data_IF_150695364869
#
_entry.id   IF_150695364869
#
_cell.length_a   1.000
_cell.length_b   1.000
_cell.length_c   1.000
_cell.angle_alpha   90.00
_cell.angle_beta   90.00
_cell.angle_gamma   90.00
#
_symmetry.space_group_name_H-M   'P 1'
#
loop_
_entity.id
_entity.type
_entity.pdbx_description
1 polymer ?
#
# COMPACT_ATOMS: atom_id res chain seq x y z
N UNK A 1 13.03 16.88 21.68
CA UNK A 1 13.76 15.61 20.50
C UNK A 1 11.88 15.28 20.13
N UNK A 2 12.08 16.01 18.61
CA UNK A 2 11.28 15.76 17.55
C UNK A 2 10.97 14.52 17.48
N UNK A 3 9.87 13.70 17.82
CA UNK A 3 9.52 12.57 17.51
C UNK A 3 9.09 12.17 16.32
N UNK A 4 9.81 12.63 14.88
CA UNK A 4 9.38 12.66 13.60
C UNK A 4 8.52 11.12 13.26
N UNK A 5 7.27 11.35 14.22
CA UNK A 5 6.29 10.49 13.63
C UNK A 5 6.61 10.03 11.94
N UNK A 6 6.88 8.54 11.82
CA UNK A 6 7.30 8.33 10.32
C UNK A 6 5.16 7.75 10.04
N UNK A 7 5.48 8.65 9.42
CA UNK A 7 3.95 8.29 8.08
C UNK A 7 3.62 6.94 7.93
N UNK A 8 2.79 6.08 8.65
CA UNK A 8 2.86 4.48 7.83
C UNK A 8 2.29 4.37 7.07
N UNK A 9 2.30 3.21 6.13
CA UNK A 9 1.77 3.00 4.86
C UNK A 9 0.83 1.68 4.91
N UNK A 10 0.36 1.97 3.69
CA UNK A 10 -1.05 0.78 4.21
C UNK A 10 -0.92 0.36 2.60
N UNK A 11 -0.31 -0.60 2.25
CA UNK A 11 -0.27 -1.34 1.07
C UNK A 11 -0.81 -2.63 0.38
N UNK A 12 -1.96 -2.25 -0.17
CA UNK A 12 -2.91 -3.46 -0.91
C UNK A 12 -2.11 -3.97 -1.62
N UNK A 13 -2.25 -5.69 -1.35
CA UNK A 13 -1.69 -6.68 -2.27
C UNK A 13 -2.14 -6.88 -3.89
N UNK A 14 -1.80 -7.05 -4.89
CA UNK A 14 -2.46 -7.38 -6.19
C UNK A 14 -1.77 -9.17 -6.03
N UNK A 15 -3.16 -9.65 -6.54
CA UNK A 15 -3.00 -11.21 -7.50
C UNK A 15 -2.78 -10.89 -8.96
N UNK A 16 -3.12 -12.10 -9.26
CA UNK A 16 -2.47 -12.26 -10.68
C UNK A 16 -3.62 -11.54 -11.53
N UNK A 17 -4.78 -12.09 -11.17
CA UNK A 17 -6.11 -11.58 -11.70
C UNK A 17 -6.31 -9.75 -11.77
N UNK A 18 -6.73 -9.17 -12.81
CA UNK A 18 -6.87 -7.82 -12.84
C UNK A 18 -6.39 -6.90 -12.35
N UNK A 19 -4.94 -7.24 -12.26
CA UNK A 19 -3.94 -6.79 -11.66
C UNK A 19 -3.84 -5.26 -12.01
N UNK A 20 -4.05 -4.92 -13.20
CA UNK A 20 -4.04 -3.30 -13.48
C UNK A 20 -5.17 -2.45 -13.40
N UNK A 21 -6.57 -3.62 -12.98
CA UNK A 21 -7.60 -2.60 -12.84
C UNK A 21 -7.49 -2.59 -11.36
N UNK A 22 -7.16 -3.35 -10.47
CA UNK A 22 -6.88 -3.23 -9.14
C UNK A 22 -6.15 -2.17 -8.60
N UNK A 23 -4.94 -2.15 -9.38
CA UNK A 23 -3.65 -1.37 -9.05
C UNK A 23 -4.38 0.47 -9.41
N UNK A 24 -5.06 0.40 -10.06
CA UNK A 24 -5.92 1.81 -10.76
C UNK A 24 -7.27 2.11 -9.42
N UNK A 25 -7.63 1.19 -9.16
CA UNK A 25 -8.53 1.31 -8.13
C UNK A 25 -7.88 1.80 -6.75
N UNK A 26 -6.73 0.92 -6.28
CA UNK A 26 -6.20 1.26 -5.08
C UNK A 26 -5.01 2.89 -5.07
N UNK A 27 -4.62 2.89 -6.16
CA UNK A 27 -4.00 4.65 -6.48
C UNK A 27 -4.75 5.53 -6.17
N UNK A 28 -6.46 5.54 -7.11
CA UNK A 28 -7.51 6.81 -6.67
C UNK A 28 -8.04 6.28 -5.04
N UNK A 29 -8.03 5.05 -4.89
CA UNK A 29 -8.75 4.63 -2.58
C UNK A 29 -7.38 5.27 -2.41
N UNK A 30 -6.57 5.47 -2.62
CA UNK A 30 -5.22 6.49 -1.49
C UNK A 30 -4.48 5.26 -0.80
N UNK A 31 -4.52 4.61 -1.54
CA UNK A 31 -2.76 3.42 -1.26
C UNK A 31 -1.57 4.52 -1.20
N UNK A 32 -0.80 3.93 -0.76
CA UNK A 32 0.43 4.64 -0.03
C UNK A 32 1.72 3.71 -1.56
N UNK A 33 1.51 2.57 -1.33
CA UNK A 33 2.60 1.97 -2.19
C UNK A 33 0.89 0.60 -2.87
N UNK A 34 1.51 -0.12 -3.57
CA UNK A 34 0.98 -1.59 -3.88
C UNK A 34 1.83 -2.56 -4.18
N UNK A 35 2.09 -3.51 -3.80
CA UNK A 35 2.62 -4.73 -4.17
C UNK A 35 1.81 -5.72 -5.14
N UNK A 36 2.31 -6.15 -5.89
CA UNK A 36 2.81 -7.21 -7.16
C UNK A 36 2.88 -8.68 -6.96
N UNK A 37 2.19 -9.87 -6.50
CA UNK A 37 2.65 -10.98 -5.97
C UNK A 37 2.40 -11.77 -7.05
N UNK A 38 3.57 -12.43 -7.69
CA UNK A 38 3.33 -13.30 -9.21
C UNK A 38 4.01 -14.53 -8.24
N UNK A 39 3.05 -15.24 -7.12
CA UNK A 39 3.29 -16.62 -6.56
C UNK A 39 3.59 -17.75 -7.62
N UNK A 40 3.00 -17.85 -8.42
CA UNK A 40 2.88 -18.84 -10.21
C UNK A 40 4.34 -18.72 -10.56
N UNK A 41 4.84 -17.69 -10.59
CA UNK A 41 6.36 -17.72 -11.19
C UNK A 41 7.49 -18.42 -10.85
N UNK A 42 7.74 -18.15 -9.44
CA UNK A 42 8.37 -19.12 -7.92
C UNK A 42 7.66 -20.27 -8.25
N UNK A 43 6.94 -20.81 -8.31
CA UNK A 43 6.29 -22.21 -8.03
C UNK A 43 6.60 -23.18 -9.68
N UNK A 44 6.68 -22.06 -10.55
CA UNK A 44 6.96 -22.91 -12.24
C UNK A 44 8.46 -22.56 -12.33
N UNK A 45 8.95 -22.07 -11.47
CA UNK A 45 10.70 -21.77 -11.75
C UNK A 45 10.52 -20.91 -13.16
N UNK A 46 9.40 -20.08 -13.35
CA UNK A 46 9.49 -18.60 -14.91
C UNK A 46 10.08 -17.75 -14.51
N UNK A 47 10.42 -16.86 -15.23
CA UNK A 47 11.24 -15.44 -15.34
C UNK A 47 9.53 -14.36 -14.82
N UNK A 48 9.74 -13.35 -14.24
CA UNK A 48 8.56 -12.78 -13.47
C UNK A 48 8.00 -12.07 -14.60
N UNK A 49 6.83 -11.83 -14.69
CA UNK A 49 5.99 -10.69 -15.73
C UNK A 49 6.14 -9.49 -15.62
N UNK A 50 7.04 -9.25 -16.70
CA UNK A 50 7.73 -7.85 -16.52
C UNK A 50 6.73 -7.20 -17.50
N UNK A 51 6.06 -7.94 -18.65
CA UNK A 51 4.93 -7.27 -19.19
C UNK A 51 4.13 -6.60 -18.09
N UNK A 52 3.08 -7.33 -16.95
CA UNK A 52 2.03 -6.97 -15.94
C UNK A 52 2.97 -5.66 -15.60
N UNK A 53 4.21 -5.77 -14.74
CA UNK A 53 4.49 -4.72 -13.56
C UNK A 53 4.66 -3.45 -14.78
N UNK A 54 5.27 -3.48 -16.16
CA UNK A 54 5.20 -2.40 -16.78
C UNK A 54 3.66 -1.57 -17.00
N UNK A 55 2.81 -2.61 -17.31
CA UNK A 55 1.43 -1.98 -17.02
C UNK A 55 0.68 -1.19 -16.26
N UNK A 56 0.82 -2.32 -15.08
CA UNK A 56 1.02 -1.75 -13.44
C UNK A 56 1.43 -0.22 -13.60
N UNK A 57 2.54 -0.20 -13.70
CA UNK A 57 3.67 1.06 -13.56
C UNK A 57 3.30 2.30 -14.45
N UNK A 58 2.43 1.84 -15.40
CA UNK A 58 1.93 3.19 -16.65
C UNK A 58 0.78 3.38 -16.42
N UNK A 59 -0.37 3.09 -15.82
CA UNK A 59 -1.06 2.88 -14.84
C UNK A 59 -1.65 4.05 -13.68
N UNK A 60 -0.63 3.75 -12.67
CA UNK A 60 -0.68 4.14 -11.53
C UNK A 60 0.44 5.38 -11.18
N UNK A 61 0.24 6.17 -10.04
CA UNK A 61 0.97 6.93 -9.87
C UNK A 61 2.00 7.31 -8.29
N UNK A 62 1.22 5.63 -7.64
CA UNK A 62 1.97 5.13 -6.47
C UNK A 62 2.78 4.03 -6.81
N UNK A 63 4.08 3.60 -5.55
CA UNK A 63 4.70 2.98 -6.50
C UNK A 63 4.40 1.85 -5.70
N UNK A 64 5.11 0.77 -6.64
CA UNK A 64 4.80 -0.43 -7.06
C UNK A 64 6.09 -1.05 -5.88
N UNK A 65 5.80 -2.11 -5.82
CA UNK A 65 6.94 -3.78 -5.17
C UNK A 65 6.30 -4.87 -6.18
N UNK A 66 7.04 -5.27 -6.64
CA UNK A 66 7.28 -6.42 -7.08
C UNK A 66 7.76 -7.95 -6.66
N UNK A 67 6.81 -8.40 -6.50
CA UNK A 67 7.09 -10.08 -5.81
C UNK A 67 7.09 -11.27 -6.53
N UNK A 68 8.27 -11.91 -6.41
CA UNK A 68 8.18 -13.07 -7.21
C UNK A 68 9.01 -13.61 -8.15
N UNK A 69 9.15 -14.85 -8.63
CA UNK A 69 9.23 -14.95 -9.71
C UNK A 69 10.95 -14.60 -9.57
N UNK A 70 12.01 -13.85 -8.91
CA UNK A 70 12.90 -13.80 -8.72
C UNK A 70 13.91 -14.68 -8.73
N UNK A 71 15.51 -14.75 -9.39
CA UNK A 71 16.11 -15.96 -9.07
C UNK A 71 17.55 -15.62 -9.21
N UNK A 72 17.91 -14.22 -10.30
CA UNK A 72 18.96 -13.99 -10.46
C UNK A 72 18.95 -12.78 -10.49
N UNK A 73 20.26 -11.74 -10.54
CA UNK A 73 20.41 -10.48 -10.39
C UNK A 73 19.77 -9.18 -11.51
N UNK A 74 19.40 -10.39 -12.94
CA UNK A 74 18.61 -9.85 -14.29
C UNK A 74 17.67 -9.83 -14.48
N UNK A 75 16.66 -10.42 -13.60
CA UNK A 75 15.41 -10.75 -12.76
C UNK A 75 14.79 -9.18 -12.07
N UNK A 76 15.91 -9.14 -10.94
CA UNK A 76 15.53 -7.75 -10.51
C UNK A 76 15.87 -7.19 -10.99
N UNK A 77 16.76 -6.43 -11.95
CA UNK A 77 17.22 -5.51 -13.11
C UNK A 77 15.79 -5.30 -14.08
N UNK A 78 15.46 -6.49 -14.64
CA UNK A 78 13.90 -6.29 -15.28
C UNK A 78 12.92 -5.85 -14.60
N UNK A 79 12.43 -6.02 -13.49
CA UNK A 79 11.69 -5.36 -12.20
C UNK A 79 11.91 -4.17 -12.09
N UNK A 80 12.90 -3.75 -11.80
CA UNK A 80 13.31 -2.32 -11.76
C UNK A 80 13.17 -1.34 -12.91
N UNK A 81 13.51 -2.24 -13.91
CA UNK A 81 13.20 -0.96 -14.87
C UNK A 81 12.40 -0.92 -15.93
N UNK A 82 11.41 -2.04 -15.77
CA UNK A 82 9.91 -2.39 -15.96
C UNK A 82 9.07 -0.98 -15.11
N UNK A 83 9.49 -0.54 -14.59
CA UNK A 83 9.04 0.58 -13.66
C UNK A 83 8.96 0.44 -11.94
N UNK A 84 9.08 -1.03 -11.48
CA UNK A 84 8.64 -1.69 -10.30
C UNK A 84 10.02 -0.34 -8.91
N UNK A 85 9.04 0.08 -7.80
CA UNK A 85 9.82 1.04 -7.41
C UNK A 85 10.82 -0.04 -6.55
N UNK A 86 10.49 -1.05 -5.68
CA UNK A 86 11.08 -1.82 -5.18
C UNK A 86 11.03 -3.40 -5.49
N UNK A 87 11.69 -3.89 -4.77
CA UNK A 87 11.73 -5.36 -5.79
C UNK A 87 11.72 -6.18 -4.28
N UNK A 88 10.90 -7.56 -4.45
CA UNK A 88 11.18 -8.60 -3.36
C UNK A 88 11.12 -10.37 -3.42
N UNK A 89 12.58 -10.36 -2.18
CA UNK A 89 13.32 -11.26 -2.42
C UNK A 89 12.48 -12.73 -1.38
N UNK A 90 12.17 -13.92 -1.42
CA UNK A 90 11.96 -14.89 -0.40
C UNK A 90 12.60 -15.55 -0.77
N UNK A 91 12.47 -16.54 -1.52
CA UNK A 91 12.99 -17.98 -2.22
C UNK A 91 15.00 -17.75 -2.49
N UNK A 92 14.96 -16.36 -3.45
CA UNK A 92 15.88 -16.19 -4.04
C UNK A 92 16.84 -15.64 -2.35
N UNK A 93 16.02 -15.31 -1.71
CA UNK A 93 17.10 -14.89 -0.30
C UNK A 93 17.54 -15.74 0.28
N UNK A 94 16.67 -16.80 0.32
CA UNK A 94 16.88 -18.25 1.18
C UNK A 94 17.76 -19.14 0.49
N UNK A 95 17.71 -19.31 -1.05
CA UNK A 95 18.52 -20.46 -1.90
C UNK A 95 20.07 -19.70 -2.28
N UNK A 96 19.84 -18.78 -2.68
CA UNK A 96 21.44 -18.10 -3.01
C UNK A 96 21.30 -16.28 -2.44
N UNK A 97 21.67 -16.39 -0.87
CA UNK A 97 21.58 -15.06 -0.23
C UNK A 97 22.28 -14.05 -1.24
N UNK A 98 23.72 -14.15 -1.42
CA UNK A 98 24.53 -13.53 -2.01
C UNK A 98 23.90 -12.50 -3.13
N UNK A 99 22.90 -12.56 -4.12
CA UNK A 99 21.89 -11.84 -4.55
C UNK A 99 21.38 -10.82 -3.99
N UNK A 100 20.70 -11.60 -2.77
CA UNK A 100 21.02 -9.66 -2.02
C UNK A 100 21.86 -8.84 -1.75
N UNK A 101 23.01 -8.97 -1.77
CA UNK A 101 24.19 -8.47 -1.47
C UNK A 101 24.12 -7.66 -2.83
N UNK A 102 24.28 -8.56 -3.85
CA UNK A 102 24.88 -8.25 -5.36
C UNK A 102 23.24 -7.11 -6.17
N UNK A 103 22.56 -7.46 -5.35
CA UNK A 103 20.92 -6.07 -5.74
C UNK A 103 21.29 -5.43 -5.24
N UNK A 104 21.58 -5.20 -3.66
CA UNK A 104 21.85 -4.09 -2.74
C UNK A 104 23.14 -3.09 -3.19
N UNK A 105 24.09 -3.70 -3.44
CA UNK A 105 25.41 -2.95 -4.77
C UNK A 105 25.17 -2.43 -5.36
N UNK A 106 24.13 -2.87 -6.79
CA UNK A 106 24.21 -2.38 -7.77
C UNK A 106 22.86 -1.27 -8.06
N UNK A 107 21.99 -1.94 -7.08
CA UNK A 107 20.25 -1.09 -7.22
C UNK A 107 20.32 -0.18 -6.04
N UNK A 108 20.90 -0.45 -4.77
CA UNK A 108 20.87 0.51 -3.87
C UNK A 108 19.76 -0.65 -2.55
N UNK A 109 20.26 -0.80 -1.48
CA UNK A 109 19.69 -1.21 -0.38
C UNK A 109 18.12 -0.93 -0.19
N UNK A 110 17.37 0.21 -0.16
CA UNK A 110 16.46 0.11 -0.47
C UNK A 110 14.92 0.43 -1.54
N UNK A 111 16.19 -0.16 -2.24
CA UNK A 111 15.02 -0.89 -3.48
C UNK A 111 14.65 -2.20 -3.30
N UNK A 112 15.50 -3.11 -1.85
CA UNK A 112 15.52 -4.98 -2.05
C UNK A 112 14.63 -4.78 -0.53
N UNK A 113 13.66 -5.54 -0.61
CA UNK A 113 13.17 -5.91 0.26
C UNK A 113 13.07 -7.89 0.37
N UNK A 114 13.55 -8.36 1.79
CA UNK A 114 13.41 -9.75 1.76
C UNK A 114 12.47 -10.15 2.79
N UNK A 115 11.56 -11.07 2.45
CA UNK A 115 10.52 -11.57 2.81
C UNK A 115 11.16 -12.72 3.79
N UNK A 116 10.73 -12.66 5.16
CA UNK A 116 11.04 -13.74 6.06
C UNK A 116 9.14 -14.27 6.54
N UNK A 117 8.95 -15.63 6.02
CA UNK A 117 7.87 -16.31 5.92
C UNK A 117 7.88 -17.19 7.33
N UNK A 118 7.49 -16.26 8.54
CA UNK A 118 7.37 -16.87 10.24
C UNK A 118 6.76 -18.27 10.81
N UNK A 119 5.89 -19.01 9.39
CA UNK A 119 5.66 -19.82 9.59
C UNK A 119 6.69 -21.08 9.10
N UNK A 120 7.80 -20.70 8.49
CA UNK A 120 8.63 -21.59 7.64
C UNK A 120 9.80 -21.11 8.65
N UNK A 121 10.21 -20.45 9.25
CA UNK A 121 11.03 -20.15 9.89
C UNK A 121 11.55 -20.09 11.10
N UNK A 122 12.58 -21.03 11.87
CA UNK A 122 12.48 -21.29 12.89
C UNK A 122 13.32 -20.38 13.99
N UNK A 123 14.15 -19.78 13.41
CA UNK A 123 15.02 -18.44 13.76
C UNK A 123 15.01 -17.27 12.97
N UNK A 124 13.85 -16.16 13.60
CA UNK A 124 12.94 -15.24 12.56
C UNK A 124 14.26 -13.93 12.62
N UNK A 125 14.66 -13.67 13.99
CA UNK A 125 15.43 -12.70 14.52
C UNK A 125 16.81 -12.64 14.00
N UNK A 126 17.80 -14.17 14.06
CA UNK A 126 18.70 -14.30 13.54
C UNK A 126 18.58 -14.33 11.71
N UNK A 127 17.80 -14.68 11.56
CA UNK A 127 17.51 -14.65 9.57
C UNK A 127 17.11 -13.58 9.52
N UNK A 128 16.44 -12.54 10.49
CA UNK A 128 16.61 -10.59 9.88
C UNK A 128 18.10 -10.35 10.31
N UNK A 129 18.94 -10.62 11.33
CA UNK A 129 19.79 -10.17 11.20
C UNK A 129 20.90 -10.55 9.83
N UNK A 130 21.30 -11.65 9.52
CA UNK A 130 21.36 -12.07 8.17
C UNK A 130 20.97 -11.29 7.27
N UNK A 131 19.94 -11.24 6.39
CA UNK A 131 19.52 -10.36 5.79
C UNK A 131 19.89 -8.76 5.61
N UNK A 132 19.61 -8.18 7.35
CA UNK A 132 20.47 -6.89 7.11
C UNK A 132 21.82 -7.15 6.76
N UNK A 133 22.74 -7.91 7.47
CA UNK A 133 23.92 -8.38 6.80
C UNK A 133 24.37 -8.65 4.86
N UNK A 134 23.11 -8.91 4.95
CA UNK A 134 23.36 -9.32 3.58
C UNK A 134 22.97 -7.79 2.55
N UNK A 135 22.61 -6.59 3.29
CA UNK A 135 22.09 -5.21 2.57
C UNK A 135 20.29 -5.70 2.12
N UNK A 136 19.76 -6.30 2.98
CA UNK A 136 18.05 -5.73 2.80
C UNK A 136 17.83 -4.90 3.24
N UNK A 137 17.14 -3.72 2.30
CA UNK A 137 16.77 -2.37 3.21
C UNK A 137 14.91 -2.49 3.70
N UNK A 138 14.72 -3.36 3.46
CA UNK A 138 13.68 -3.38 4.29
C UNK A 138 13.05 -5.11 4.25
N UNK A 139 12.64 -5.56 5.46
CA UNK A 139 11.64 -6.97 5.83
C UNK A 139 10.18 -6.81 5.25
N UNK A 140 9.41 -8.13 4.80
CA UNK A 140 8.08 -8.12 5.17
C UNK A 140 8.01 -9.30 5.62
N UNK A 141 7.47 -9.15 6.67
CA UNK A 141 7.28 -10.36 7.38
C UNK A 141 5.80 -11.10 7.34
N UNK A 142 5.46 -12.28 6.91
CA UNK A 142 4.38 -13.01 6.41
C UNK A 142 3.80 -13.98 7.09
N UNK A 143 2.70 -13.99 7.65
CA UNK A 143 2.32 -14.98 8.52
C UNK A 143 0.76 -15.24 8.10
N UNK A 144 0.70 -16.83 7.71
CA UNK A 144 -0.93 -17.10 7.52
C UNK A 144 -1.78 -17.30 8.09
N UNK A 145 -1.61 -17.01 9.65
CA UNK A 145 -2.56 -17.61 10.78
C UNK A 145 -2.35 -16.23 11.97
N UNK A 146 -2.80 -15.54 12.41
CA UNK A 146 -2.78 -14.44 13.14
C UNK A 146 -2.27 -15.18 14.83
N UNK A 147 -1.62 -15.52 14.84
CA UNK A 147 -1.24 -16.22 16.15
C UNK A 147 -0.85 -15.56 16.98
N UNK A 148 -1.31 -14.87 18.32
CA UNK A 148 -0.51 -14.79 19.27
C UNK A 148 1.21 -13.86 19.40
N UNK A 149 1.76 -15.12 19.41
CA UNK A 149 3.30 -15.36 18.81
C UNK A 149 3.74 -14.53 17.36
N UNK A 150 2.75 -14.05 16.77
CA UNK A 150 3.15 -13.11 15.45
C UNK A 150 3.61 -12.10 16.03
N UNK A 151 2.83 -11.26 16.35
CA UNK A 151 3.06 -9.72 17.45
C UNK A 151 4.37 -9.99 18.40
N UNK A 152 4.71 -10.94 18.82
CA UNK A 152 5.73 -10.80 19.55
C UNK A 152 7.27 -11.25 18.93
N UNK A 153 7.10 -12.20 17.77
CA UNK A 153 8.36 -12.38 16.80
C UNK A 153 8.22 -10.90 16.24
N UNK A 154 7.23 -10.01 16.24
CA UNK A 154 7.65 -8.80 14.68
C UNK A 154 8.49 -7.94 15.92
N UNK A 155 7.54 -7.83 17.15
CA UNK A 155 8.62 -6.67 18.08
C UNK A 155 9.87 -7.25 18.26
N UNK A 156 10.48 -8.78 18.38
CA UNK A 156 11.71 -8.82 18.37
C UNK A 156 12.47 -8.45 17.84
N UNK A 157 12.10 -8.93 16.58
CA UNK A 157 12.66 -8.09 15.02
C UNK A 157 12.85 -6.93 15.41
N UNK A 158 11.85 -6.07 15.40
CA UNK A 158 12.39 -4.64 15.52
C UNK A 158 13.18 -4.10 16.64
N UNK A 159 13.22 -5.00 17.66
CA UNK A 159 13.90 -4.50 18.73
C UNK A 159 15.24 -5.01 18.70
N UNK A 160 15.98 -5.93 17.54
CA UNK A 160 16.39 -6.43 17.26
C UNK A 160 17.84 -6.01 15.93
N UNK A 161 16.97 -5.75 15.11
CA UNK A 161 17.04 -5.49 13.94
C UNK A 161 16.50 -3.83 13.15
N UNK A 162 17.92 -2.73 13.36
CA UNK A 162 17.03 -1.63 12.83
C UNK A 162 17.13 -1.71 10.78
N UNK A 163 15.90 -2.31 10.44
CA UNK A 163 15.35 -2.25 9.30
C UNK A 163 14.20 -2.06 9.71
N UNK A 164 13.55 -1.59 8.35
CA UNK A 164 11.92 -0.59 8.80
C UNK A 164 11.53 -1.92 8.40
N UNK A 165 10.27 -2.20 8.48
CA UNK A 165 9.25 -3.47 8.02
C UNK A 165 7.66 -3.68 8.20
N UNK A 166 7.61 -4.32 7.45
CA UNK A 166 6.17 -4.03 6.73
C UNK A 166 5.52 -5.77 7.00
N UNK A 167 4.38 -5.55 7.90
CA UNK A 167 3.49 -6.83 8.84
C UNK A 167 2.76 -7.25 7.66
N UNK A 168 1.65 -7.90 7.88
CA UNK A 168 0.87 -8.38 6.76
C UNK A 168 -0.06 -9.04 7.44
N UNK A 169 -1.58 -9.21 6.94
CA UNK A 169 -2.51 -9.65 7.12
C UNK A 169 -3.94 -9.67 6.26
N UNK A 170 -4.43 -10.33 6.50
CA UNK A 170 -5.70 -10.92 5.58
C UNK A 170 -6.83 -9.69 6.14
N UNK A 171 -6.57 -9.48 7.28
CA UNK A 171 -7.58 -8.58 7.88
C UNK A 171 -8.54 -7.35 6.84
N UNK A 172 -9.44 -7.05 6.68
CA UNK A 172 -9.97 -5.88 6.07
C UNK A 172 -10.72 -4.65 6.69
N UNK A 173 -10.58 -5.33 8.18
CA UNK A 173 -11.07 -4.28 9.37
C UNK A 173 -10.50 -3.38 9.64
N UNK A 174 -10.85 -2.14 9.06
CA UNK A 174 -9.34 -1.20 10.13
C UNK A 174 -9.24 -0.77 11.09
N UNK A 175 -10.40 -1.22 12.12
CA UNK A 175 -9.92 -1.52 13.97
C UNK A 175 -8.48 -2.31 14.02
N UNK A 176 -8.30 -3.34 12.88
CA UNK A 176 -7.68 -4.74 13.48
C UNK A 176 -6.56 -4.49 12.72
N UNK A 177 -6.09 -3.39 12.13
CA UNK A 177 -5.63 -3.43 10.74
C UNK A 177 -4.40 -1.81 11.56
N UNK A 178 -5.67 -1.07 12.14
CA UNK A 178 -4.69 0.17 13.50
C UNK A 178 -3.90 -0.83 14.55
N UNK A 179 -4.56 -1.83 15.53
CA UNK A 179 -4.14 -2.64 16.55
C UNK A 179 -3.07 -3.28 16.13
N UNK A 180 -2.78 -3.66 14.62
CA UNK A 180 -1.63 -4.51 14.80
C UNK A 180 -0.54 -3.38 14.22
N UNK A 181 -0.53 -2.21 13.91
CA UNK A 181 0.00 -1.46 13.55
C UNK A 181 0.60 -0.77 14.85
N UNK A 182 0.25 -0.32 15.81
CA UNK A 182 0.06 0.30 17.13
C UNK A 182 0.95 -1.06 17.92
N UNK A 183 0.00 -2.70 18.34
CA UNK A 183 0.92 -3.47 18.60
C UNK A 183 2.71 -3.73 17.98
N UNK A 184 2.49 -3.54 16.58
CA UNK A 184 4.23 -3.72 16.35
C UNK A 184 4.79 -2.78 15.81
N UNK A 185 4.09 -1.86 15.64
CA UNK A 185 5.14 -0.23 15.49
C UNK A 185 5.41 -0.48 14.11
N UNK A 186 5.07 -1.68 13.45
CA UNK A 186 5.49 -1.51 12.27
C UNK A 186 5.56 -0.08 10.92
N UNK A 187 6.38 -0.07 10.68
CA UNK A 187 6.72 1.10 9.35
C UNK A 187 5.35 0.81 8.65
N UNK A 188 5.08 -0.33 7.84
CA UNK A 188 3.78 -0.43 6.87
C UNK A 188 3.38 -1.92 7.27
N UNK A 189 2.01 -2.06 6.39
CA UNK A 189 0.86 -3.23 6.73
C UNK A 189 0.84 -3.55 5.13
N UNK A 190 0.62 -4.47 4.64
CA UNK A 190 0.78 -5.09 3.76
C UNK A 190 -1.11 -5.82 3.82
N UNK A 191 -1.82 -5.73 2.56
CA UNK A 191 -3.10 -6.07 2.93
C UNK A 191 -3.58 -7.11 1.98
N UNK A 192 -3.27 -8.60 2.59
CA UNK A 192 -3.66 -9.69 1.53
C UNK A 192 -5.27 -9.87 1.68
N UNK A 193 -5.97 -9.71 0.11
CA UNK A 193 -7.36 -9.80 0.08
C UNK A 193 -7.63 -9.51 -1.41
N UNK A 194 -8.68 -10.53 -1.61
CA UNK A 194 -9.13 -10.50 -2.95
C UNK A 194 -10.38 -10.01 -3.60
N UNK A 195 -10.86 -8.92 -2.08
CA UNK A 195 -11.64 -7.95 -2.45
C UNK A 195 -11.55 -6.55 -2.43
N UNK A 196 -11.94 -5.78 -2.81
CA UNK A 196 -11.92 -4.28 -3.16
C UNK A 196 -12.36 -3.73 -1.72
N UNK A 197 -11.38 -3.02 -1.32
CA UNK A 197 -10.85 -2.45 0.31
C UNK A 197 -11.01 -1.18 0.19
N UNK A 198 -11.81 -0.21 1.47
CA UNK A 198 -12.21 0.92 1.25
C UNK A 198 -10.82 1.58 2.12
N UNK A 199 -9.42 1.81 1.50
CA UNK A 199 -8.11 2.15 2.37
C UNK A 199 -8.34 3.63 3.17
N UNK A 200 -9.19 4.46 2.50
CA UNK A 200 -9.52 5.76 2.98
C UNK A 200 -10.01 5.16 4.64
N UNK A 201 -10.88 4.24 4.35
CA UNK A 201 -12.01 3.72 5.61
C UNK A 201 -11.08 3.11 6.71
N UNK A 202 -9.77 2.42 6.54
CA UNK A 202 -8.74 1.87 7.13
C UNK A 202 -7.70 2.47 7.39
N UNK A 203 -7.36 3.81 6.69
CA UNK A 203 -6.94 5.04 7.29
C UNK A 203 -7.43 5.79 8.40
N UNK A 204 -8.95 5.91 8.19
CA UNK A 204 -9.68 6.72 8.71
C UNK A 204 -9.52 6.34 10.62
N UNK A 205 -9.65 4.46 10.72
CA UNK A 205 -9.35 4.00 11.70
C UNK A 205 -7.99 4.26 12.55
N UNK A 206 -6.87 4.25 11.97
CA UNK A 206 -5.58 4.29 11.88
C UNK A 206 -5.48 5.59 12.81
N UNK A 207 -6.14 6.51 12.09
CA UNK A 207 -5.90 8.09 12.44
C UNK A 207 -6.48 7.99 13.71
N UNK A 208 -7.92 7.69 14.00
CA UNK A 208 -8.35 7.37 14.97
C UNK A 208 -7.39 6.80 16.70
N UNK A 209 -6.79 5.82 16.11
CA UNK A 209 -5.98 5.06 17.09
C UNK A 209 -4.75 5.76 16.89
N UNK A 210 -4.57 7.24 16.77
CA UNK A 210 -3.32 7.96 16.94
C UNK A 210 -2.33 7.84 16.47
N UNK A 211 -2.33 6.73 15.14
CA UNK A 211 -1.32 6.56 14.07
C UNK A 211 -1.36 7.53 12.77
N UNK A 212 -0.06 7.95 12.61
CA UNK A 212 -0.18 8.76 11.50
C UNK A 212 0.17 7.90 10.07
N UNK A 213 -1.01 8.41 9.13
CA UNK A 213 -1.13 7.64 8.08
C UNK A 213 -1.98 8.95 7.34
N UNK A 214 -1.06 9.05 5.85
CA UNK A 214 -1.65 9.68 4.94
C UNK A 214 -2.89 9.63 4.40
N UNK A 215 -4.09 11.10 4.97
CA UNK A 215 -5.51 11.25 4.40
C UNK A 215 -5.52 12.14 3.62
N UNK A 216 -6.60 11.79 2.72
CA UNK A 216 -7.09 12.69 2.29
C UNK A 216 -7.99 14.43 3.27
N UNK A 217 -7.67 15.76 3.25
CA UNK A 217 -7.67 16.30 3.89
C UNK A 217 -8.17 17.75 3.05
N UNK A 218 -8.92 18.34 3.34
CA UNK A 218 -9.03 19.70 3.42
C UNK A 218 -8.56 20.97 3.68
N UNK A 219 -7.90 21.89 3.20
CA UNK A 219 -7.34 22.69 3.67
C UNK A 219 -8.34 24.08 4.20
N UNK A 220 -9.65 23.60 4.13
CA UNK A 220 -11.04 24.59 4.08
C UNK A 220 -12.03 23.63 4.74
N UNK A 221 -12.36 24.22 5.98
CA UNK A 221 -13.99 23.46 6.71
C UNK A 221 -15.01 23.49 5.47
N UNK A 222 -16.16 22.98 6.16
CA UNK A 222 -16.87 23.95 4.85
C UNK A 222 -18.06 25.57 5.48
N UNK A 223 -17.78 25.17 6.63
CA UNK A 223 -18.68 25.90 7.38
C UNK A 223 -17.14 27.67 6.65
N UNK A 224 -16.26 27.60 5.90
CA UNK A 224 -15.30 28.81 5.71
C UNK A 224 -16.42 29.01 4.14
N UNK A 225 -17.18 28.22 3.52
CA UNK A 225 -17.67 28.58 2.10
C UNK A 225 -18.51 29.68 2.30
N UNK A 226 -18.31 30.04 1.33
CA UNK A 226 -20.06 31.05 0.67
C UNK A 226 -21.25 29.96 0.11
N UNK A 227 -22.29 29.99 1.02
CA UNK A 227 -23.51 28.89 0.60
C UNK A 227 -24.33 29.33 -0.28
N UNK A 228 -24.96 29.20 -1.08
CA UNK A 228 -26.12 29.82 -1.57
C UNK A 228 -27.39 29.74 -0.80
N UNK A 229 -28.54 29.66 -1.19
CA UNK A 229 -29.91 29.82 -0.85
C UNK A 229 -30.20 28.08 -0.23
N UNK A 230 -29.83 27.80 -0.64
CA UNK A 230 -30.04 26.01 -0.70
C UNK A 230 -29.57 25.54 0.59
N UNK A 231 -28.04 26.09 0.97
CA UNK A 231 -27.35 25.88 1.99
C UNK A 231 -25.94 25.04 0.94
N UNK A 232 -26.16 25.17 -0.16
CA UNK A 232 -25.02 24.31 -0.97
C UNK A 232 -23.89 25.38 -1.57
N UNK A 233 -22.84 25.06 -1.91
CA UNK A 233 -21.69 25.39 -2.99
C UNK A 233 -21.76 24.89 -4.12
N UNK A 234 -21.19 25.25 -5.44
CA UNK A 234 -21.22 24.65 -6.43
C UNK A 234 -19.66 24.50 -6.53
N UNK A 235 -19.68 23.00 -7.22
CA UNK A 235 -18.47 22.39 -7.29
C UNK A 235 -18.13 22.04 -8.84
N UNK A 236 -16.68 22.53 -9.11
CA UNK A 236 -16.22 21.90 -10.69
C UNK A 236 -15.41 20.80 -10.46
N UNK A 237 -15.49 19.71 -10.85
CA UNK A 237 -15.15 18.19 -10.98
C UNK A 237 -14.08 18.64 -12.44
N UNK A 238 -12.90 18.27 -12.64
CA UNK A 238 -11.84 18.36 -13.11
C UNK A 238 -11.05 17.23 -12.37
N UNK A 239 -10.70 16.86 -14.68
CA UNK A 239 -9.79 15.44 -14.15
C UNK A 239 -8.28 15.85 -13.98
N UNK A 240 -7.99 14.94 -12.72
CA UNK A 240 -6.35 15.80 -12.33
C UNK A 240 -5.03 15.43 -12.79
N UNK A 241 -5.16 15.01 -13.98
CA UNK A 241 -4.03 15.01 -14.34
C UNK A 241 -4.12 15.81 -16.39
N UNK A 242 -5.50 15.99 -16.55
CA UNK A 242 -5.32 16.78 -17.86
C UNK A 242 -6.16 18.23 -17.41
N UNK A 243 -6.77 18.28 -16.00
CA UNK A 243 -7.37 19.94 -16.04
C UNK A 243 -8.76 20.03 -16.70
N UNK A 244 -9.45 18.86 -17.38
CA UNK A 244 -10.24 19.35 -18.24
C UNK A 244 -11.66 19.09 -17.29
N UNK A 245 -12.57 19.69 -17.73
CA UNK A 245 -13.69 20.12 -16.78
C UNK A 245 -14.50 18.79 -17.12
N UNK A 246 -15.12 18.21 -16.08
CA UNK A 246 -15.75 16.85 -16.25
C UNK A 246 -17.05 16.85 -15.82
N UNK A 247 -17.40 17.62 -14.67
CA UNK A 247 -18.59 18.06 -14.35
C UNK A 247 -18.78 19.18 -13.81
N UNK A 248 -19.81 20.11 -13.62
CA UNK A 248 -20.84 20.78 -12.87
C UNK A 248 -21.64 20.47 -11.64
N UNK A 249 -21.21 20.51 -10.49
CA UNK A 249 -22.61 20.36 -9.78
C UNK A 249 -22.48 20.92 -8.17
N UNK A 250 -23.57 20.30 -7.43
CA UNK A 250 -23.41 21.14 -6.01
C UNK A 250 -23.17 20.33 -4.90
N UNK A 251 -22.63 20.77 -4.11
CA UNK A 251 -22.15 19.89 -2.53
C UNK A 251 -22.81 20.49 -1.42
N UNK A 252 -23.19 20.07 -0.68
CA UNK A 252 -23.92 20.32 0.80
C UNK A 252 -22.67 19.92 1.71
N UNK A 253 -23.01 19.84 3.21
CA UNK A 253 -21.63 19.80 3.91
C UNK A 253 -21.59 18.07 4.16
N UNK A 254 -22.69 17.04 3.91
CA UNK A 254 -22.59 15.82 4.15
C UNK A 254 -21.94 15.45 3.04
N UNK A 255 -22.03 15.70 1.53
CA UNK A 255 -21.56 15.36 0.64
C UNK A 255 -19.84 15.80 0.64
N UNK A 256 -19.51 17.13 1.14
CA UNK A 256 -18.23 17.29 0.78
C UNK A 256 -17.43 16.83 1.83
N UNK A 257 -17.67 16.42 2.95
CA UNK A 257 -17.14 15.78 4.28
C UNK A 257 -16.92 14.18 3.41
N UNK A 258 -18.06 13.79 2.84
CA UNK A 258 -17.72 12.23 2.47
C UNK A 258 -16.71 12.36 0.84
N UNK A 259 -16.98 13.47 0.63
CA UNK A 259 -15.96 13.38 -0.55
C UNK A 259 -14.28 13.32 -0.10
N UNK A 260 -14.16 14.07 0.66
CA UNK A 260 -12.67 14.51 1.67
C UNK A 260 -12.24 13.03 1.97
N UNK A 261 -13.40 12.51 2.99
CA UNK A 261 -13.05 11.17 4.41
C UNK A 261 -12.92 9.96 2.45
N UNK A 262 -13.30 9.65 1.58
CA UNK A 262 -13.37 8.81 0.60
C UNK A 262 -12.36 8.71 -0.49
N UNK A 263 -12.15 10.24 -0.70
CA UNK A 263 -10.66 10.66 -2.24
C UNK A 263 -12.33 10.72 -3.06
N UNK A 264 -13.29 10.04 -3.02
CA UNK A 264 -14.35 10.29 -4.02
C UNK A 264 -15.01 11.24 -4.17
N UNK A 265 -15.61 11.92 -5.70
CA UNK A 265 -16.46 12.87 -5.52
C UNK A 265 -17.92 12.58 -5.15
N UNK A 266 -18.52 13.06 -4.03
CA UNK A 266 -19.68 12.83 -3.77
C UNK A 266 -20.88 14.10 -4.06
N UNK A 267 -21.93 14.38 -4.75
CA UNK A 267 -22.56 15.42 -4.97
C UNK A 267 -23.91 15.21 -4.16
N UNK A 268 -24.11 16.50 -4.28
CA UNK A 268 -25.70 16.32 -3.84
C UNK A 268 -27.16 16.82 -5.02
N UNK A 269 -27.47 15.99 -5.47
CA UNK A 269 -28.32 15.86 -6.20
C UNK A 269 -29.93 16.58 -5.67
N UNK A 270 -29.72 17.83 -6.14
CA UNK A 270 -31.06 18.59 -5.92
C UNK A 270 -32.66 18.24 -6.27
N UNK A 271 -32.62 17.58 -7.63
CA UNK A 271 -33.80 16.90 -8.00
C UNK A 271 -33.91 15.74 -7.44
N UNK A 272 -33.32 14.92 -6.71
CA UNK A 272 -33.33 13.62 -6.07
C UNK A 272 -33.45 13.88 -4.73
N UNK A 273 -32.80 15.17 -3.99
CA UNK A 273 -32.93 15.46 -2.66
C UNK A 273 -31.80 14.47 -1.81
N UNK A 274 -30.50 13.82 -2.30
CA UNK A 274 -29.84 12.70 -1.90
C UNK A 274 -28.26 13.00 -2.26
N UNK A 275 -27.57 12.99 -1.24
CA UNK A 275 -26.14 12.47 -1.54
C UNK A 275 -26.12 11.34 -3.10
N UNK A 276 -24.97 11.79 -3.86
CA UNK A 276 -24.49 10.59 -5.04
C UNK A 276 -23.50 10.27 -5.43
N UNK A 277 -22.57 9.15 -5.17
CA UNK A 277 -21.52 9.06 -5.83
C UNK A 277 -21.28 8.79 -7.08
N UNK A 278 -19.95 9.44 -7.77
CA UNK A 278 -20.32 9.46 -8.88
C UNK A 278 -18.67 8.76 -8.70
N UNK A 279 -19.08 7.02 -9.23
CA UNK A 279 -18.14 5.88 -9.47
C UNK A 279 -17.54 6.56 -10.87
N UNK A 280 -16.51 6.68 -11.09
CA UNK A 280 -15.82 6.73 -12.97
C UNK A 280 -15.95 5.99 -13.23
N UNK A 281 -17.22 5.92 -14.29
CA UNK A 281 -17.36 5.36 -15.62
C UNK A 281 -17.74 6.43 -16.37
N UNK A 282 -16.71 7.49 -16.60
CA UNK A 282 -16.77 7.85 -18.02
C UNK A 282 -16.15 7.89 -18.47
#
# INVERSE_FOLDING_TARGET
MDNDMICKKIIPCLDLNNAVEMAKYYNDAGADEIAYFDSKATKDGREPNVAIIRQICDSVDIPLIACGGVRELEDVKKLLYAGASKVCMKSAALNTPELVTEASDRFGSERIICTIDLSECDDPVGYARKLKALGAGELLLLHNNMVPEYLDIVKSIRENVALPVIVSTYSTNGEAVAEMLNETNAESISLYNLQKMDIMEIKQHCREANIDVDLFESSMPFEAFKLNSDGLIPCVTQHYKTGEVLMVAYMNKESYEKTIRTGRMTYWSRSRNRSEEHTSEL
#
